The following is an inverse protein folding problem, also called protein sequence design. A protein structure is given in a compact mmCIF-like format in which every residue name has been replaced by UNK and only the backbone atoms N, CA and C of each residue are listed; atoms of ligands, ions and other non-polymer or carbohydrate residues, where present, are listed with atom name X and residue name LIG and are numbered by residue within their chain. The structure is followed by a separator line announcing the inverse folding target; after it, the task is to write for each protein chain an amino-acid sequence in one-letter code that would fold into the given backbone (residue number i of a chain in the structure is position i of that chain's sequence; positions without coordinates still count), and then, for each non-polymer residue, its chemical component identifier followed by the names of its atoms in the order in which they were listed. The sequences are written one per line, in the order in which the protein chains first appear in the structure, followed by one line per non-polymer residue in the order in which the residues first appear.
data_IF_698546076019
#
_entry.id   IF_698546076019
#
_cell.length_a   1.000
_cell.length_b   1.000
_cell.length_c   1.000
_cell.angle_alpha   90.00
_cell.angle_beta   90.00
_cell.angle_gamma   90.00
#
_symmetry.space_group_name_H-M   'P 1'
#
loop_
_entity.id
_entity.type
_entity.pdbx_description
1 polymer ?
#
# COMPACT_ATOMS: atom_id res chain seq x y z
N UNK A 1 -19.12 3.84 -6.31
CA UNK A 1 -17.43 3.52 -6.38
C UNK A 1 -17.37 2.49 -5.74
N UNK A 2 -17.77 1.83 -4.70
CA UNK A 2 -17.71 0.27 -4.18
C UNK A 2 -17.47 -0.22 -5.56
N UNK A 3 -17.67 -0.60 -6.70
CA UNK A 3 -17.48 -1.79 -7.37
C UNK A 3 -16.47 -1.21 -8.58
N UNK A 4 -16.14 -0.05 -8.41
CA UNK A 4 -15.09 0.51 -9.23
C UNK A 4 -13.83 0.14 -8.43
N UNK A 5 -13.58 0.46 -7.09
CA UNK A 5 -12.02 0.52 -6.56
C UNK A 5 -12.67 -1.71 -6.09
N UNK A 6 -13.48 -2.63 -6.19
CA UNK A 6 -13.11 -3.78 -6.28
C UNK A 6 -12.88 -4.35 -7.72
N UNK A 7 -13.26 -3.92 -8.75
CA UNK A 7 -13.42 -3.81 -10.03
C UNK A 7 -12.15 -4.02 -10.45
N UNK A 8 -10.83 -3.02 -9.65
CA UNK A 8 -9.52 -2.54 -10.19
C UNK A 8 -8.68 -3.12 -9.06
N UNK A 9 -9.21 -3.55 -8.34
CA UNK A 9 -8.17 -4.29 -7.13
C UNK A 9 -7.44 -5.24 -7.52
N UNK A 10 -6.35 -5.83 -6.88
CA UNK A 10 -5.93 -6.80 -7.02
C UNK A 10 -6.44 -7.89 -5.76
N UNK A 11 -5.96 -9.39 -6.66
CA UNK A 11 -7.12 -10.39 -6.33
C UNK A 11 -5.78 -10.64 -4.99
N UNK A 12 -6.55 -10.68 -3.84
CA UNK A 12 -5.38 -10.60 -2.44
C UNK A 12 -4.66 -11.70 -2.32
N UNK A 13 -5.42 -12.53 -2.45
CA UNK A 13 -4.62 -14.04 -2.41
C UNK A 13 -3.69 -14.31 -3.61
N UNK A 14 -3.68 -13.92 -4.96
CA UNK A 14 -2.67 -14.11 -5.70
C UNK A 14 -1.36 -13.19 -5.82
N UNK A 15 -1.35 -11.89 -4.54
CA UNK A 15 -0.66 -10.96 -4.49
C UNK A 15 0.06 -11.55 -3.15
N UNK A 16 -0.72 -12.37 -2.20
CA UNK A 16 -0.52 -13.05 -0.44
C UNK A 16 0.38 -14.16 -1.07
N UNK A 17 0.30 -15.10 -2.23
CA UNK A 17 1.17 -15.80 -3.41
C UNK A 17 2.70 -15.46 -3.35
N UNK A 18 2.27 -14.32 -4.06
CA UNK A 18 3.48 -13.79 -5.06
C UNK A 18 4.36 -13.07 -3.89
N UNK A 19 4.01 -12.18 -2.49
CA UNK A 19 4.51 -12.17 -1.64
C UNK A 19 5.41 -13.28 -0.57
N UNK A 20 4.58 -14.30 -0.23
CA UNK A 20 4.80 -15.18 0.39
C UNK A 20 6.27 -15.93 -0.16
N UNK A 21 6.60 -15.87 -1.45
CA UNK A 21 7.66 -16.43 -2.28
C UNK A 21 8.63 -15.37 -2.20
N UNK A 22 8.59 -14.22 -2.26
CA UNK A 22 9.49 -12.78 -2.35
C UNK A 22 10.00 -12.52 -0.99
N UNK A 23 8.99 -12.48 0.35
CA UNK A 23 9.62 -12.35 1.02
C UNK A 23 9.68 -13.64 2.34
N UNK A 24 9.95 -14.70 1.60
CA UNK A 24 9.47 -15.88 2.48
C UNK A 24 10.76 -16.24 3.30
N UNK A 25 12.11 -15.56 3.53
CA UNK A 25 13.13 -15.46 4.40
C UNK A 25 13.06 -14.16 4.88
N UNK A 26 12.04 -13.54 5.13
CA UNK A 26 12.18 -12.16 5.38
C UNK A 26 11.39 -12.33 7.37
N UNK A 27 11.93 -12.14 8.36
CA UNK A 27 10.71 -12.19 9.69
C UNK A 27 10.12 -11.26 9.93
N UNK A 28 8.35 -11.92 10.44
CA UNK A 28 7.74 -11.18 10.25
C UNK A 28 7.45 -10.36 11.43
N UNK A 29 8.53 -9.58 12.07
CA UNK A 29 8.71 -8.54 12.97
C UNK A 29 10.03 -7.73 12.11
N UNK A 30 10.96 -8.20 11.08
CA UNK A 30 11.89 -7.31 10.63
C UNK A 30 10.83 -6.23 10.18
N UNK A 31 11.44 -4.84 10.17
CA UNK A 31 10.59 -3.58 9.27
C UNK A 31 11.06 -4.01 7.77
N UNK A 32 9.47 -3.74 7.33
CA UNK A 32 9.37 -3.50 6.18
C UNK A 32 9.26 -2.11 5.69
N UNK A 33 9.68 -1.14 4.96
CA UNK A 33 9.18 -0.01 3.92
C UNK A 33 8.85 -0.36 2.58
N UNK A 34 7.54 0.07 2.59
CA UNK A 34 6.79 -0.64 1.40
C UNK A 34 6.17 0.81 0.78
N UNK A 35 6.97 0.85 -0.35
CA UNK A 35 6.51 2.08 -1.25
C UNK A 35 5.49 1.51 -2.83
N UNK A 36 4.36 2.07 -2.08
CA UNK A 36 3.15 1.65 -2.94
C UNK A 36 2.53 2.63 -4.20
N UNK A 37 2.93 2.29 -5.74
CA UNK A 37 2.63 2.91 -6.30
C UNK A 37 0.96 3.16 -6.80
N UNK A 38 0.06 3.60 -7.06
CA UNK A 38 -1.25 3.54 -7.52
C UNK A 38 -1.87 2.65 -7.01
N UNK A 39 -2.18 3.23 -5.21
CA UNK A 39 -2.42 1.76 -4.28
C UNK A 39 -3.68 1.45 -4.05
N UNK A 40 -4.67 2.03 -4.70
CA UNK A 40 -6.11 2.40 -4.67
C UNK A 40 -6.39 2.44 -3.27
N UNK A 41 -7.06 1.29 -2.57
CA UNK A 41 -7.55 0.82 -1.75
C UNK A 41 -7.17 0.24 -0.25
N UNK A 42 -5.71 0.25 -0.63
CA UNK A 42 -4.42 -0.31 0.52
C UNK A 42 -4.66 -1.88 0.49
N UNK A 43 -4.52 -2.81 -0.70
CA UNK A 43 -4.81 -3.70 -0.56
C UNK A 43 -3.26 -4.59 -0.85
N UNK A 44 -2.08 -4.01 -0.41
CA UNK A 44 -0.89 -3.75 -0.35
C UNK A 44 -0.72 -4.37 0.82
N UNK A 45 -1.04 -3.11 1.83
CA UNK A 45 -1.24 -2.90 3.21
C UNK A 45 -1.93 -4.57 3.94
N UNK A 46 -2.88 -4.65 3.53
CA UNK A 46 -4.11 -5.60 3.71
C UNK A 46 -3.40 -7.01 3.89
N UNK A 47 -2.34 -7.13 2.18
CA UNK A 47 -1.75 -8.47 2.05
C UNK A 47 -0.58 -8.81 3.07
N UNK A 48 -0.11 -7.35 3.49
CA UNK A 48 1.40 -7.50 4.38
C UNK A 48 0.76 -7.83 5.94
N UNK A 49 -0.56 -7.45 6.21
CA UNK A 49 -1.13 -7.69 7.51
C UNK A 49 -1.49 -9.44 7.63
N UNK A 50 -2.06 -9.35 6.49
CA UNK A 50 -2.38 -11.13 6.59
C UNK A 50 -1.62 -11.70 6.60
N UNK A 51 -0.45 -11.62 6.09
CA UNK A 51 1.12 -12.75 6.21
C UNK A 51 1.79 -11.95 7.38
N UNK A 52 1.41 -11.45 8.07
CA UNK A 52 1.51 -11.52 9.80
C UNK A 52 2.95 -10.57 9.73
N UNK A 53 2.98 -9.65 8.96
CA UNK A 53 4.20 -8.44 9.12
C UNK A 53 3.51 -7.58 10.34
N UNK A 54 4.56 -7.26 11.42
CA UNK A 54 4.19 -6.40 12.34
C UNK A 54 4.87 -4.99 12.12
N UNK A 55 5.34 -4.82 11.84
CA UNK A 55 6.49 -4.01 11.42
C UNK A 55 6.56 -2.89 9.84
N UNK A 56 5.25 -3.28 9.83
CA UNK A 56 5.18 -2.40 8.77
C UNK A 56 5.38 -0.92 7.71
N UNK A 57 6.15 0.11 7.74
CA UNK A 57 6.03 1.27 7.01
C UNK A 57 5.61 1.49 5.55
N UNK A 58 4.60 1.88 5.46
CA UNK A 58 3.74 1.93 4.43
C UNK A 58 3.31 3.33 4.26
N UNK A 59 4.02 3.75 2.60
CA UNK A 59 4.10 4.86 1.85
C UNK A 59 2.82 4.82 0.48
N UNK A 60 1.65 5.69 0.38
CA UNK A 60 0.80 5.08 -0.72
C UNK A 60 0.96 6.55 -1.51
N UNK A 61 0.59 5.94 -2.90
CA UNK A 61 0.65 7.21 -4.01
C UNK A 61 -1.16 6.85 -4.51
N UNK A 62 -1.88 7.63 -4.44
CA UNK A 62 -2.94 7.51 -4.92
C UNK A 62 -3.48 8.68 -4.55
N UNK A 63 -4.68 9.03 -5.87
CA UNK A 63 -4.58 10.56 -6.55
C UNK A 63 -6.42 10.48 -6.39
N UNK A 64 -7.01 9.34 -6.45
CA UNK A 64 -8.67 9.29 -6.22
C UNK A 64 -8.51 9.42 -4.52
N UNK A 65 -9.55 10.23 -4.42
CA UNK A 65 -10.09 10.73 -3.03
C UNK A 65 -10.96 9.86 -2.36
N UNK A 66 -11.91 8.93 -3.08
CA UNK A 66 -12.48 8.07 -2.38
C UNK A 66 -11.40 7.01 -1.90
N UNK A 67 -10.67 6.55 -2.94
CA UNK A 67 -9.82 5.46 -2.46
C UNK A 67 -8.93 5.29 -1.44
N UNK A 68 -8.31 6.79 -1.26
CA UNK A 68 -7.48 6.71 -0.24
C UNK A 68 -8.30 7.43 1.38
N UNK A 69 -9.60 7.65 1.09
CA UNK A 69 -10.29 7.61 2.65
C UNK A 69 -10.81 5.90 2.41
N UNK A 70 -10.93 4.83 1.77
CA UNK A 70 -10.98 3.36 1.97
C UNK A 70 -9.83 3.10 2.74
N UNK A 71 -8.82 3.17 2.20
CA UNK A 71 -7.46 2.70 2.54
C UNK A 71 -7.07 3.09 4.08
N UNK A 72 -7.38 4.34 4.42
CA UNK A 72 -6.79 5.34 5.69
C UNK A 72 -8.09 4.47 6.64
N UNK A 73 -9.45 4.43 6.14
CA UNK A 73 -10.33 4.26 7.07
C UNK A 73 -10.21 2.16 8.13
N UNK A 74 -9.26 1.72 6.91
CA UNK A 74 -9.05 0.36 7.22
C UNK A 74 -7.83 0.07 7.70
N UNK A 75 -6.53 0.96 7.26
CA UNK A 75 -5.53 1.02 7.45
C UNK A 75 -4.57 2.79 7.83
N UNK A 76 -4.99 3.25 8.85
CA UNK A 76 -4.47 4.47 9.66
C UNK A 76 -3.06 4.87 9.58
N UNK A 77 -2.26 3.85 9.53
CA UNK A 77 -0.89 4.03 9.52
C UNK A 77 -0.48 4.37 7.86
N UNK A 78 -1.20 4.28 7.14
CA UNK A 78 -0.81 4.59 5.34
C UNK A 78 -0.19 5.89 5.79
N UNK A 79 0.54 6.31 5.03
CA UNK A 79 1.04 7.90 4.56
C UNK A 79 1.08 7.98 3.17
N UNK A 80 0.16 9.15 3.03
CA UNK A 80 -0.27 8.84 1.97
C UNK A 80 0.43 10.42 1.27
N UNK A 81 1.31 9.79 -0.11
CA UNK A 81 2.06 10.64 -0.50
C UNK A 81 1.70 11.57 -1.39
N UNK A 82 0.30 11.29 -2.70
CA UNK A 82 -0.15 12.33 -3.34
C UNK A 82 -0.01 11.64 -4.95
N UNK A 83 0.47 12.55 -5.47
CA UNK A 83 0.12 11.71 -7.09
C UNK A 83 1.82 11.41 -7.14
N UNK A 84 2.09 10.19 -8.06
CA UNK A 84 3.03 9.68 -7.81
C UNK A 84 4.13 9.73 -8.98
N UNK A 85 3.73 11.13 -10.04
CA UNK A 85 4.36 12.15 -10.81
C UNK A 85 5.20 13.10 -9.68
N UNK A 86 4.83 13.29 -8.83
CA UNK A 86 5.46 14.37 -8.16
C UNK A 86 7.23 13.63 -7.26
N UNK A 87 7.41 12.79 -7.46
CA UNK A 87 8.54 12.18 -7.00
C UNK A 87 10.25 12.59 -8.47
N UNK A 88 9.13 13.42 -9.47
CA UNK A 88 10.01 13.63 -10.45
C UNK A 88 10.49 15.49 -9.79
N UNK A 89 10.02 15.58 -9.44
CA UNK A 89 10.37 17.34 -8.99
C UNK A 89 11.55 17.78 -7.92
N UNK A 90 12.07 18.22 -8.02
CA UNK A 90 13.33 18.49 -7.47
C UNK A 90 13.51 18.99 -6.18
N UNK A 91 12.35 19.69 -5.60
CA UNK A 91 12.12 19.93 -4.13
C UNK A 91 11.10 18.11 -3.57
N UNK A 92 10.67 17.96 -4.35
CA UNK A 92 9.84 16.67 -3.77
C UNK A 92 10.10 16.27 -2.27
N UNK A 93 9.50 16.30 -1.38
CA UNK A 93 9.95 15.44 -0.37
C UNK A 93 8.94 14.51 0.56
N UNK A 94 9.55 13.58 1.14
CA UNK A 94 8.15 12.36 2.05
C UNK A 94 7.27 13.70 3.16
N UNK A 95 6.30 14.09 2.71
CA UNK A 95 5.41 14.49 3.44
C UNK A 95 4.56 15.66 3.30
N UNK A 96 5.41 16.54 2.42
CA UNK A 96 4.90 17.76 1.72
C UNK A 96 5.87 18.04 0.62
#
# INVERSE_FOLDING_TARGET
QRYKGLGNGWTAEVIIHILNGALKDVPRDEEIVVLSMYDGIGTGRYCLDKMGFKNVRYYAYEIDKYAKQVAMSNYPDIIQCGDAFDIRHPDWTIGY
#
